data_IF_602015651750
#
_entry.id   IF_602015651750
#
_cell.length_a   1.000
_cell.length_b   1.000
_cell.length_c   1.000
_cell.angle_alpha   90.00
_cell.angle_beta   90.00
_cell.angle_gamma   90.00
#
_symmetry.space_group_name_H-M   'P 1'
#
loop_
_entity.id
_entity.type
_entity.pdbx_description
1 polymer ?
#
# COMPACT_ATOMS: atom_id res chain seq x y z
N UNK A 1 -7.97 30.77 -9.14
CA UNK A 1 -7.86 32.16 -9.48
C UNK A 1 -6.28 31.44 -10.16
N UNK A 2 -6.58 31.27 -11.41
CA UNK A 2 -5.53 31.35 -12.31
C UNK A 2 -5.58 30.42 -13.46
N UNK A 3 -5.57 31.14 -14.94
CA UNK A 3 -5.88 30.44 -16.46
C UNK A 3 -6.62 29.65 -17.15
N UNK A 4 -8.01 29.64 -17.04
CA UNK A 4 -8.49 29.24 -18.53
C UNK A 4 -9.12 30.32 -19.49
N UNK A 5 -8.24 31.07 -20.46
CA UNK A 5 -8.82 32.03 -21.48
C UNK A 5 -8.05 31.55 -22.47
N UNK A 6 -8.73 30.17 -23.42
CA UNK A 6 -8.36 29.71 -24.35
C UNK A 6 -8.90 28.87 -25.40
N UNK A 7 -10.48 28.84 -24.77
CA UNK A 7 -11.34 28.09 -26.09
C UNK A 7 -12.13 29.22 -26.39
N UNK A 8 -12.52 30.41 -25.95
CA UNK A 8 -13.30 31.20 -26.67
C UNK A 8 -12.87 31.84 -28.37
N UNK A 9 -12.23 32.18 -28.21
CA UNK A 9 -11.38 31.99 -29.90
C UNK A 9 -12.19 31.57 -30.59
N UNK A 10 -11.89 30.53 -30.52
CA UNK A 10 -11.92 29.16 -31.61
C UNK A 10 -13.56 29.01 -32.14
N UNK A 11 -14.64 29.02 -31.04
CA UNK A 11 -15.62 29.06 -30.77
C UNK A 11 -16.28 30.43 -32.18
N UNK A 12 -15.92 31.06 -31.69
CA UNK A 12 -16.15 33.02 -32.08
C UNK A 12 -15.23 32.65 -33.76
N UNK A 13 -14.32 31.83 -34.40
CA UNK A 13 -13.98 31.65 -35.56
C UNK A 13 -14.82 30.85 -36.56
N UNK A 14 -15.30 29.77 -36.03
CA UNK A 14 -16.42 29.11 -36.57
C UNK A 14 -17.46 29.68 -36.48
N UNK A 15 -17.82 30.46 -35.95
CA UNK A 15 -19.13 31.02 -36.14
C UNK A 15 -19.23 32.04 -37.35
N UNK A 16 -18.19 32.44 -37.72
CA UNK A 16 -17.63 33.75 -38.36
C UNK A 16 -17.66 32.86 -39.84
N UNK A 17 -17.01 31.87 -40.04
CA UNK A 17 -16.97 31.06 -41.48
C UNK A 17 -18.06 30.27 -41.51
N UNK A 18 -19.27 30.23 -40.66
CA UNK A 18 -20.54 29.47 -41.37
C UNK A 18 -21.50 30.95 -41.79
N UNK A 19 -21.58 32.16 -40.98
CA UNK A 19 -21.95 33.25 -41.34
C UNK A 19 -21.53 33.89 -43.30
N UNK A 20 -20.38 33.76 -43.31
CA UNK A 20 -19.80 33.90 -44.64
C UNK A 20 -20.55 32.58 -45.61
N UNK A 21 -20.61 31.27 -45.40
CA UNK A 21 -21.14 30.72 -46.28
C UNK A 21 -23.05 30.88 -46.79
N UNK A 22 -23.66 31.91 -45.80
CA UNK A 22 -24.84 31.82 -46.21
C UNK A 22 -25.34 33.22 -47.19
N UNK A 23 -24.32 33.73 -47.47
CA UNK A 23 -24.26 35.25 -48.28
C UNK A 23 -24.18 34.88 -50.08
N UNK A 24 -24.00 33.60 -49.79
CA UNK A 24 -24.00 33.52 -52.13
C UNK A 24 -24.79 31.92 -51.69
N UNK A 25 -26.21 32.51 -52.18
CA UNK A 25 -27.31 31.44 -52.92
C UNK A 25 -28.48 31.97 -52.86
N UNK A 26 -29.12 32.65 -53.92
CA UNK A 26 -30.33 32.99 -53.97
C UNK A 26 -31.09 31.41 -54.29
N UNK A 27 -31.81 31.32 -53.54
CA UNK A 27 -32.78 30.52 -53.67
C UNK A 27 -34.63 30.96 -52.78
N UNK A 28 -35.44 32.10 -53.16
CA UNK A 28 -37.11 31.79 -52.85
C UNK A 28 -37.12 30.68 -52.40
N UNK A 29 -37.34 30.05 -51.26
CA UNK A 29 -38.59 29.33 -50.60
C UNK A 29 -37.78 29.12 -48.85
N UNK A 30 -37.34 29.55 -47.77
CA UNK A 30 -37.23 28.92 -46.76
C UNK A 30 -37.90 29.71 -45.52
N UNK A 31 -38.97 30.34 -45.36
CA UNK A 31 -39.69 31.09 -44.36
C UNK A 31 -40.41 29.86 -43.39
N UNK A 32 -40.41 28.69 -43.92
CA UNK A 32 -41.23 27.43 -42.61
C UNK A 32 -39.62 26.65 -42.12
N UNK A 33 -38.77 26.64 -42.50
CA UNK A 33 -37.85 26.44 -41.91
C UNK A 33 -37.22 26.96 -40.93
N UNK A 34 -37.13 27.88 -40.94
CA UNK A 34 -36.88 28.62 -40.03
C UNK A 34 -37.10 28.75 -38.02
N UNK A 35 -38.42 28.55 -38.40
CA UNK A 35 -39.14 27.86 -36.94
C UNK A 35 -38.95 26.87 -36.27
N UNK A 36 -38.24 25.98 -36.94
CA UNK A 36 -38.19 24.53 -36.56
C UNK A 36 -36.44 24.73 -35.82
N UNK A 37 -35.68 25.53 -36.17
CA UNK A 37 -34.39 25.69 -35.92
C UNK A 37 -34.90 26.38 -34.55
N UNK A 38 -35.05 27.46 -34.17
CA UNK A 38 -34.65 28.28 -33.01
C UNK A 38 -35.44 27.37 -31.70
N UNK A 39 -36.31 26.86 -31.76
CA UNK A 39 -37.33 25.51 -30.60
C UNK A 39 -36.17 24.47 -30.46
N UNK A 40 -35.30 24.19 -31.36
CA UNK A 40 -34.47 22.96 -31.73
C UNK A 40 -32.68 23.79 -30.50
N UNK A 41 -32.34 24.77 -30.99
CA UNK A 41 -31.27 25.00 -30.83
C UNK A 41 -30.71 25.51 -29.12
N UNK A 42 -31.99 25.90 -28.34
CA UNK A 42 -32.52 26.13 -27.06
C UNK A 42 -32.11 24.81 -26.17
N UNK A 43 -32.80 23.87 -26.73
CA UNK A 43 -33.55 23.00 -26.25
C UNK A 43 -32.38 21.79 -25.96
N UNK A 44 -31.70 22.16 -27.30
CA UNK A 44 -30.28 21.32 -27.61
C UNK A 44 -28.44 21.56 -26.77
N UNK A 45 -29.07 23.00 -26.25
CA UNK A 45 -27.88 23.87 -25.36
C UNK A 45 -28.46 23.91 -24.17
N UNK A 46 -29.91 23.65 -23.62
CA UNK A 46 -30.19 23.57 -21.98
C UNK A 46 -29.61 22.00 -21.97
N UNK A 47 -30.13 20.95 -22.48
CA UNK A 47 -29.80 19.08 -22.73
C UNK A 47 -27.74 18.81 -22.47
N UNK A 48 -27.66 19.83 -23.22
CA UNK A 48 -26.02 19.78 -23.45
C UNK A 48 -25.21 20.43 -22.15
N UNK A 49 -26.21 21.35 -21.35
CA UNK A 49 -25.78 22.03 -20.40
C UNK A 49 -26.39 21.22 -18.86
N UNK A 50 -27.43 20.81 -18.99
CA UNK A 50 -27.71 19.51 -18.30
C UNK A 50 -26.92 18.15 -18.53
N UNK A 51 -26.39 17.78 -19.46
CA UNK A 51 -25.63 16.50 -19.79
C UNK A 51 -24.41 16.87 -19.48
N UNK A 52 -23.65 18.01 -19.44
CA UNK A 52 -22.54 18.62 -18.68
C UNK A 52 -22.41 19.01 -17.49
N UNK A 53 -23.51 19.58 -17.26
CA UNK A 53 -23.43 19.53 -15.65
C UNK A 53 -23.85 18.29 -14.86
N UNK A 54 -24.34 17.40 -15.12
CA UNK A 54 -24.35 16.03 -14.90
C UNK A 54 -23.06 15.27 -14.77
N UNK A 55 -22.25 15.64 -16.10
CA UNK A 55 -21.10 15.03 -16.30
C UNK A 55 -20.12 15.50 -15.23
N UNK A 56 -20.10 17.05 -15.34
CA UNK A 56 -18.96 17.45 -13.94
C UNK A 56 -19.79 16.69 -12.55
N UNK A 57 -20.77 16.99 -12.35
CA UNK A 57 -21.48 16.01 -11.11
C UNK A 57 -20.81 14.80 -10.92
N UNK A 58 -21.02 13.85 -12.09
CA UNK A 58 -20.81 12.71 -12.13
C UNK A 58 -18.91 12.30 -12.09
N UNK A 59 -18.33 13.48 -12.48
CA UNK A 59 -16.67 13.99 -12.58
C UNK A 59 -16.56 14.42 -11.08
N UNK A 60 -16.95 15.13 -10.31
CA UNK A 60 -16.96 15.60 -8.91
C UNK A 60 -17.31 14.56 -7.80
N UNK A 61 -18.11 13.73 -8.38
CA UNK A 61 -18.74 12.11 -7.62
C UNK A 61 -17.97 11.01 -7.74
N UNK A 62 -16.89 10.88 -8.91
CA UNK A 62 -15.68 10.02 -9.24
C UNK A 62 -14.79 10.29 -7.96
N UNK A 63 -14.56 9.32 -7.37
CA UNK A 63 -13.36 8.87 -6.92
C UNK A 63 -12.62 10.19 -5.27
N UNK A 64 -13.70 10.36 -4.74
CA UNK A 64 -12.34 10.61 -3.34
C UNK A 64 -12.13 9.68 -2.38
N UNK A 65 -11.03 9.61 -2.74
CA UNK A 65 -10.82 8.35 -1.59
C UNK A 65 -11.22 8.80 -0.20
N UNK A 66 -11.21 7.42 0.54
CA UNK A 66 -11.52 7.50 2.30
C UNK A 66 -10.78 8.93 2.68
N UNK A 67 -9.12 8.27 2.36
CA UNK A 67 -7.91 9.70 2.62
C UNK A 67 -8.33 11.08 2.61
N UNK A 68 -9.04 11.14 1.66
CA UNK A 68 -10.07 12.67 1.58
C UNK A 68 -10.63 13.34 2.48
N UNK A 69 -11.23 12.26 2.83
CA UNK A 69 -12.06 12.96 4.39
C UNK A 69 -12.12 12.33 5.49
N UNK A 70 -11.01 12.06 5.80
CA UNK A 70 -10.09 11.69 7.37
C UNK A 70 -8.90 11.30 7.38
N UNK A 71 -8.39 11.41 8.25
CA UNK A 71 -6.17 11.14 8.39
C UNK A 71 -6.87 10.55 9.63
N UNK A 72 -6.05 9.57 9.67
CA UNK A 72 -6.13 8.44 10.88
C UNK A 72 -4.56 8.43 11.19
N UNK A 73 -4.78 9.20 12.53
CA UNK A 73 -3.59 9.11 13.13
C UNK A 73 -3.10 8.16 13.90
N UNK A 74 -3.98 7.10 14.73
CA UNK A 74 -3.33 6.17 14.81
C UNK A 74 -4.35 5.46 15.16
N UNK A 75 -3.56 3.91 15.35
CA UNK A 75 -4.36 2.51 15.10
C UNK A 75 -3.75 2.11 16.48
N UNK A 76 -5.11 1.77 17.42
CA UNK A 76 -4.75 0.90 18.32
C UNK A 76 -5.14 -1.06 18.61
N UNK A 77 -4.18 -1.28 17.75
CA UNK A 77 -4.93 -3.01 17.64
C UNK A 77 -5.11 -4.03 18.68
N UNK A 78 -5.70 -4.05 18.97
CA UNK A 78 -5.93 -5.24 20.33
C UNK A 78 -6.42 -6.69 19.48
N UNK A 79 -5.22 -7.44 18.71
CA UNK A 79 -5.81 -8.65 18.30
C UNK A 79 -6.09 -10.24 19.20
N UNK A 80 -6.66 -11.14 19.64
CA UNK A 80 -6.92 -12.07 19.83
C UNK A 80 -6.75 -13.54 18.75
N UNK A 81 -6.04 -13.80 18.67
CA UNK A 81 -5.75 -15.12 18.12
C UNK A 81 -4.75 -16.62 18.97
N UNK A 82 -6.00 -17.10 19.80
CA UNK A 82 -5.54 -17.68 20.93
C UNK A 82 -5.93 -19.20 20.25
N UNK A 83 -6.67 -19.61 19.32
CA UNK A 83 -6.71 -20.75 18.62
C UNK A 83 -6.80 -20.73 17.18
N UNK A 84 -5.19 -21.51 16.56
CA UNK A 84 -4.78 -20.87 15.36
C UNK A 84 -5.71 -22.19 14.56
N UNK A 85 -6.14 -23.14 14.65
CA UNK A 85 -7.35 -24.43 14.43
C UNK A 85 -8.61 -23.43 13.89
N UNK A 86 -9.16 -22.73 14.32
CA UNK A 86 -10.11 -22.44 14.24
C UNK A 86 -10.40 -21.55 13.40
N UNK A 87 -9.29 -20.93 12.50
CA UNK A 87 -8.97 -20.21 11.96
C UNK A 87 -9.52 -18.59 11.70
N UNK A 88 -9.95 -17.97 12.74
CA UNK A 88 -10.70 -16.79 13.59
C UNK A 88 -9.41 -16.00 14.38
N UNK A 89 -9.68 -14.83 14.57
CA UNK A 89 -9.59 -13.36 15.15
C UNK A 89 -10.44 -13.05 15.71
N UNK A 90 -10.32 -12.45 17.01
CA UNK A 90 -10.96 -11.07 17.63
C UNK A 90 -10.92 -10.19 17.68
N UNK A 91 -11.30 -9.00 17.34
CA UNK A 91 -10.28 -7.64 18.29
C UNK A 91 -11.20 -6.44 18.34
N UNK A 92 -10.15 -5.70 19.11
CA UNK A 92 -11.14 -4.41 18.83
C UNK A 92 -9.71 -3.42 18.69
N UNK A 93 -10.38 -2.41 17.66
CA UNK A 93 -9.72 -1.75 17.01
C UNK A 93 -10.04 -0.41 17.57
N UNK A 94 -8.44 0.78 18.03
CA UNK A 94 -9.24 2.12 18.28
C UNK A 94 -8.34 2.67 16.87
N UNK A 95 -9.28 3.43 16.97
CA UNK A 95 -9.08 4.78 15.48
C UNK A 95 -9.39 6.04 16.11
N UNK A 96 -7.86 6.27 15.77
CA UNK A 96 -7.97 8.15 16.30
C UNK A 96 -7.59 8.85 15.31
N UNK A 97 -8.42 9.64 14.76
CA UNK A 97 -8.31 10.52 13.66
C UNK A 97 -8.90 11.71 13.63
N UNK A 98 -8.39 12.41 12.69
CA UNK A 98 -8.88 13.63 12.47
C UNK A 98 -9.47 13.92 10.81
N UNK A 99 -9.80 15.40 10.53
CA UNK A 99 -10.84 15.51 9.31
C UNK A 99 -10.11 17.02 8.78
N UNK A 100 -10.21 16.91 7.60
CA UNK A 100 -10.11 18.33 6.56
C UNK A 100 -11.30 18.76 5.92
N UNK A 101 -12.44 18.43 6.53
CA UNK A 101 -13.61 18.81 6.14
C UNK A 101 -14.67 19.42 7.86
N UNK A 102 -15.26 20.13 7.48
CA UNK A 102 -16.47 20.97 7.98
C UNK A 102 -17.88 19.91 8.47
N UNK A 103 -18.08 19.88 9.83
CA UNK A 103 -19.25 18.99 9.86
C UNK A 103 -19.25 17.51 9.51
N UNK A 104 -18.79 16.82 9.26
CA UNK A 104 -18.82 15.36 8.95
C UNK A 104 -19.57 14.79 10.26
N UNK A 105 -20.32 14.03 10.27
CA UNK A 105 -20.93 12.81 10.74
C UNK A 105 -20.77 11.58 11.18
N UNK A 106 -19.95 11.13 10.15
CA UNK A 106 -19.60 9.85 9.98
C UNK A 106 -18.31 9.83 9.69
N UNK A 107 -17.59 8.44 10.53
CA UNK A 107 -16.22 7.87 9.67
C UNK A 107 -16.82 6.86 9.23
N UNK A 108 -15.94 6.49 7.87
CA UNK A 108 -16.21 5.61 6.70
C UNK A 108 -14.78 4.77 6.94
N UNK A 109 -15.14 3.50 7.22
CA UNK A 109 -13.50 2.74 7.13
C UNK A 109 -14.07 1.37 6.53
N UNK A 110 -13.00 0.50 5.68
CA UNK A 110 -13.31 -1.07 5.61
C UNK A 110 -13.06 -1.87 6.57
N UNK A 111 -13.62 -2.65 6.36
CA UNK A 111 -13.61 -3.94 6.88
C UNK A 111 -14.17 -5.50 6.11
N UNK A 112 -13.43 -5.89 5.45
CA UNK A 112 -13.32 -7.26 5.27
C UNK A 112 -13.80 -8.63 5.77
N UNK A 113 -15.17 -8.95 5.16
CA UNK A 113 -15.33 -10.66 6.02
C UNK A 113 -15.72 -10.59 7.74
N UNK A 114 -14.86 -9.84 8.14
CA UNK A 114 -15.28 -9.54 9.45
C UNK A 114 -16.35 -9.22 10.04
N UNK A 115 -17.18 -9.37 11.24
CA UNK A 115 -18.38 -9.07 11.66
C UNK A 115 -18.03 -8.22 12.50
N UNK A 116 -18.82 -7.07 12.62
CA UNK A 116 -18.72 -5.76 13.73
C UNK A 116 -19.77 -6.33 14.59
N UNK A 117 -18.96 -6.21 15.81
CA UNK A 117 -20.20 -6.62 17.55
C UNK A 117 -20.95 -5.17 17.49
N UNK A 118 -20.24 -3.96 18.06
CA UNK A 118 -20.16 -2.89 18.35
C UNK A 118 -18.96 -2.12 17.70
N UNK A 119 -19.81 -1.01 17.86
CA UNK A 119 -18.77 0.47 17.78
C UNK A 119 -19.45 1.39 19.32
N UNK A 120 -17.93 2.02 19.67
CA UNK A 120 -18.35 2.70 21.07
C UNK A 120 -16.72 4.28 20.54
N UNK A 121 -17.68 5.23 21.51
CA UNK A 121 -17.20 5.97 21.36
C UNK A 121 -15.64 6.52 22.44
N UNK A 122 -14.42 7.11 22.77
CA UNK A 122 -13.70 7.11 23.42
C UNK A 122 -14.38 7.26 25.07
N UNK A 123 -15.34 7.65 25.35
CA UNK A 123 -16.66 7.52 26.18
C UNK A 123 -17.01 6.75 26.51
N UNK A 124 -16.69 5.45 26.06
CA UNK A 124 -17.63 4.14 25.97
C UNK A 124 -18.98 4.22 25.89
N UNK A 125 -19.53 5.39 24.87
CA UNK A 125 -20.81 5.39 24.08
C UNK A 125 -20.88 4.85 23.32
N UNK A 126 -22.31 3.98 23.25
CA UNK A 126 -22.17 3.02 21.71
C UNK A 126 -22.80 3.77 20.40
N UNK A 127 -22.21 3.46 19.60
CA UNK A 127 -22.53 4.11 18.29
C UNK A 127 -23.52 3.45 17.33
N UNK A 128 -24.00 4.06 16.32
CA UNK A 128 -24.83 3.27 15.30
C UNK A 128 -23.60 2.99 14.35
N UNK A 129 -23.62 2.20 13.76
CA UNK A 129 -23.29 1.61 12.39
C UNK A 129 -23.76 0.95 11.18
N UNK A 130 -23.11 0.67 10.17
CA UNK A 130 -23.85 0.04 9.30
C UNK A 130 -22.87 -0.51 8.26
N UNK A 131 -22.67 -1.65 8.27
CA UNK A 131 -21.60 -2.84 7.67
C UNK A 131 -22.27 -3.26 6.59
N UNK A 132 -21.79 -3.15 5.35
CA UNK A 132 -21.90 -3.32 3.53
C UNK A 132 -20.92 -3.89 2.65
N UNK A 133 -20.98 -4.75 2.56
CA UNK A 133 -19.22 -5.06 1.81
C UNK A 133 -18.73 -5.21 2.50
N UNK A 134 -17.60 -4.11 2.18
CA UNK A 134 -16.37 -4.17 2.76
C UNK A 134 -16.70 -2.78 3.98
N UNK A 135 -17.46 -1.99 3.04
CA UNK A 135 -17.72 -0.59 3.95
C UNK A 135 -18.62 -0.28 5.28
N UNK A 136 -17.83 -0.46 6.47
CA UNK A 136 -17.99 0.55 7.30
C UNK A 136 -18.25 1.41 7.47
N UNK A 137 -19.55 1.90 7.77
CA UNK A 137 -20.03 3.62 8.57
C UNK A 137 -20.44 3.67 9.78
N UNK A 138 -19.94 4.73 10.48
CA UNK A 138 -20.62 4.82 12.42
C UNK A 138 -20.69 6.15 11.86
N UNK A 139 -21.61 6.44 12.68
CA UNK A 139 -22.18 7.21 12.82
C UNK A 139 -21.72 8.11 14.33
N UNK A 140 -21.51 9.26 13.87
CA UNK A 140 -20.57 9.82 14.89
C UNK A 140 -21.72 10.60 16.43
N UNK A 141 -21.70 10.79 17.78
CA UNK A 141 -21.91 11.20 18.50
C UNK A 141 -21.54 13.01 18.24
N UNK A 142 -21.03 13.13 17.86
CA UNK A 142 -20.67 14.69 17.50
C UNK A 142 -20.48 14.77 16.30
N UNK A 143 -20.35 16.15 15.54
CA UNK A 143 -20.06 16.56 14.75
C UNK A 143 -18.57 17.02 14.72
N UNK A 144 -18.13 16.58 13.80
CA UNK A 144 -16.29 16.79 13.54
C UNK A 144 -15.90 17.68 12.60
N UNK A 145 -15.38 19.11 12.59
CA UNK A 145 -14.73 19.58 11.80
C UNK A 145 -13.13 19.84 11.75
N UNK A 146 -12.72 20.64 10.90
CA UNK A 146 -11.06 21.13 11.14
C UNK A 146 -10.62 21.34 12.08
N UNK A 147 -9.56 20.56 12.69
CA UNK A 147 -8.73 20.64 13.79
C UNK A 147 -9.41 20.05 15.19
N UNK A 148 -10.73 19.26 14.87
CA UNK A 148 -11.13 18.24 15.72
C UNK A 148 -10.37 17.11 15.30
N UNK A 149 -10.14 15.95 17.07
CA UNK A 149 -9.91 14.65 16.95
C UNK A 149 -10.71 13.53 17.98
N UNK A 150 -10.99 12.95 16.92
CA UNK A 150 -11.97 11.61 17.74
C UNK A 150 -11.40 10.51 17.85
N UNK A 151 -11.44 9.48 18.45
CA UNK A 151 -11.21 8.40 19.23
C UNK A 151 -12.72 7.03 18.92
N UNK A 152 -12.49 6.21 18.19
CA UNK A 152 -13.71 5.38 18.10
C UNK A 152 -13.11 4.08 17.97
N UNK A 153 -13.64 3.36 18.97
CA UNK A 153 -13.32 1.63 19.04
C UNK A 153 -14.10 0.88 18.52
N UNK A 154 -13.83 -0.38 17.97
CA UNK A 154 -14.63 -1.02 16.69
C UNK A 154 -14.35 -2.23 17.51
N UNK A 155 -15.34 -3.05 18.04
CA UNK A 155 -14.76 -4.88 18.16
C UNK A 155 -15.77 -5.70 16.94
N UNK A 156 -14.93 -6.49 16.31
CA UNK A 156 -15.09 -7.55 15.59
C UNK A 156 -14.32 -8.67 15.55
N UNK A 157 -15.00 -9.83 14.99
CA UNK A 157 -14.13 -10.58 15.04
C UNK A 157 -15.00 -11.76 13.54
N UNK A 158 -14.25 -13.04 13.63
CA UNK A 158 -14.59 -13.96 12.85
C UNK A 158 -13.31 -14.47 11.29
N UNK A 159 -13.61 -15.56 10.60
CA UNK A 159 -12.50 -15.81 9.90
C UNK A 159 -12.36 -14.58 8.71
N UNK A 160 -11.12 -14.34 9.00
CA UNK A 160 -10.57 -13.07 7.92
C UNK A 160 -10.36 -13.60 6.31
N UNK A 161 -10.19 -12.74 5.51
CA UNK A 161 -10.24 -13.07 3.99
C UNK A 161 -8.81 -13.14 3.81
N UNK A 162 -8.60 -14.52 2.74
CA UNK A 162 -7.34 -14.01 1.80
C UNK A 162 -7.59 -14.79 0.81
N UNK A 163 -6.52 -14.64 -0.27
CA UNK A 163 -6.64 -15.21 -1.54
C UNK A 163 -5.41 -15.87 -1.81
N UNK A 164 -4.80 -16.54 -3.45
CA UNK A 164 -4.29 -17.35 -3.35
C UNK A 164 -2.55 -16.51 -2.63
N UNK A 165 -2.13 -15.52 -2.83
CA UNK A 165 -1.17 -14.72 -2.20
C UNK A 165 -1.85 -13.37 -1.68
N UNK A 166 -2.04 -13.18 -0.59
CA UNK A 166 -2.93 -11.64 -0.27
C UNK A 166 -3.78 -11.96 1.33
N UNK A 167 -3.93 -11.15 2.25
CA UNK A 167 -4.71 -10.95 3.17
C UNK A 167 -3.84 -12.00 4.22
N UNK A 168 -5.08 -12.32 4.89
CA UNK A 168 -4.81 -13.51 6.60
C UNK A 168 -4.70 -14.51 6.26
N UNK A 169 -3.57 -15.52 6.39
CA UNK A 169 -3.27 -16.59 6.46
C UNK A 169 -3.33 -16.93 7.56
N UNK A 170 -4.17 -18.53 7.75
CA UNK A 170 -3.57 -19.09 8.67
C UNK A 170 -2.88 -20.80 7.95
N UNK A 171 -1.83 -21.16 8.59
CA UNK A 171 -1.16 -21.98 8.09
C UNK A 171 -0.22 -22.94 8.89
N UNK A 172 -0.71 -24.42 9.38
CA UNK A 172 -0.97 -24.90 10.80
C UNK A 172 -1.01 -24.51 11.67
N UNK A 173 0.42 -24.46 12.27
CA UNK A 173 0.63 -23.74 13.88
C UNK A 173 0.67 -22.23 13.45
N UNK A 174 0.56 -21.50 12.37
CA UNK A 174 0.91 -20.32 12.73
C UNK A 174 0.05 -19.19 11.78
N UNK A 175 -0.03 -18.30 11.45
CA UNK A 175 -1.58 -17.48 11.32
C UNK A 175 0.26 -15.39 10.91
N UNK A 176 -0.73 -15.06 9.46
CA UNK A 176 0.16 -14.16 9.42
C UNK A 176 -0.24 -12.98 8.55
N UNK A 177 -0.67 -11.67 8.19
CA UNK A 177 -0.96 -11.27 6.87
C UNK A 177 -0.17 -10.73 5.96
N UNK A 178 -0.60 -10.72 4.53
CA UNK A 178 0.35 -10.17 3.57
C UNK A 178 -1.00 -9.00 2.91
N UNK A 179 0.15 -8.12 3.30
CA UNK A 179 -0.50 -6.56 3.10
C UNK A 179 -1.10 -6.34 2.20
N UNK A 180 -1.03 -6.78 1.11
CA UNK A 180 -1.38 -7.02 -0.72
C UNK A 180 -2.25 -7.67 -0.95
N UNK A 181 -2.59 -7.67 -2.11
CA UNK A 181 -3.16 -9.34 -3.29
C UNK A 181 -3.03 -9.12 -4.46
N UNK A 182 -2.72 -9.88 -5.34
CA UNK A 182 -2.56 -9.58 -6.56
C UNK A 182 -3.90 -9.70 -7.70
N UNK A 183 -4.91 -10.54 -6.82
CA UNK A 183 -5.78 -10.79 -7.37
C UNK A 183 -7.52 -9.73 -6.99
N UNK A 184 -6.78 -9.05 -5.64
CA UNK A 184 -7.88 -7.84 -5.34
C UNK A 184 -7.73 -6.42 -6.14
N UNK A 185 -8.56 -6.05 -6.60
CA UNK A 185 -8.11 -4.56 -6.67
C UNK A 185 -9.51 -3.52 -6.11
N UNK A 186 -8.83 -2.22 -5.03
CA UNK A 186 -7.54 -2.04 -5.32
C UNK A 186 -6.56 -3.32 -4.80
N UNK A 187 -5.20 -3.12 -4.41
CA UNK A 187 -4.56 -4.10 -3.84
C UNK A 187 -4.19 -4.45 -2.35
N UNK A 188 -4.47 -3.10 -2.00
CA UNK A 188 -4.08 -3.45 -0.54
C UNK A 188 -5.18 -3.91 0.21
N UNK A 189 -4.92 -4.90 1.84
CA UNK A 189 -5.40 -6.01 2.26
C UNK A 189 -5.24 -5.10 3.54
N UNK A 190 -4.96 -4.91 4.21
CA UNK A 190 -4.75 -3.95 5.74
C UNK A 190 -6.57 -4.43 6.02
N UNK A 191 -7.40 -3.80 5.40
CA UNK A 191 -9.14 -4.20 5.45
C UNK A 191 -9.70 -5.53 5.96
N UNK A 192 -8.35 -6.54 5.43
CA UNK A 192 -9.09 -8.32 5.89
C UNK A 192 -8.75 -8.43 7.37
N UNK A 193 -7.63 -7.60 8.44
CA UNK A 193 -7.32 -8.21 9.81
C UNK A 193 -7.85 -6.92 10.59
N UNK A 194 -8.32 -5.69 10.27
CA UNK A 194 -8.60 -4.92 11.30
C UNK A 194 -9.32 -3.60 10.36
N UNK A 195 -10.65 -2.28 10.53
CA UNK A 195 -11.05 -1.95 10.31
C UNK A 195 -10.00 -0.67 10.37
N UNK A 196 -9.69 -0.03 8.54
CA UNK A 196 -8.85 0.78 8.52
C UNK A 196 -9.52 1.84 6.97
N UNK A 197 -8.74 3.09 6.97
CA UNK A 197 -8.63 3.29 5.73
C UNK A 197 -7.93 2.59 4.49
N UNK A 198 -8.07 2.02 3.92
CA UNK A 198 -7.29 0.73 3.51
C UNK A 198 -6.94 1.71 1.59
N UNK A 199 -5.98 2.34 1.83
CA UNK A 199 -4.87 2.83 0.87
C UNK A 199 -3.70 2.89 1.01
N UNK A 200 -2.67 3.59 -0.11
CA UNK A 200 -1.86 3.57 -0.03
C UNK A 200 -1.02 4.66 0.28
N UNK A 201 -2.01 5.75 0.79
CA UNK A 201 -1.61 7.17 0.92
C UNK A 201 -1.83 7.60 2.19
N UNK A 202 -2.95 7.75 2.91
CA UNK A 202 -3.26 7.64 4.31
C UNK A 202 -1.86 7.06 5.36
N UNK A 203 -1.70 7.57 6.46
CA UNK A 203 -0.88 6.69 7.32
C UNK A 203 -0.65 7.42 8.93
N UNK A 204 -0.70 6.01 9.36
CA UNK A 204 -0.92 5.96 10.50
C UNK A 204 0.41 5.54 11.51
N UNK A 205 0.42 5.97 13.16
CA UNK A 205 0.63 5.19 13.79
C UNK A 205 0.76 4.16 14.19
N UNK A 206 0.84 2.86 14.32
CA UNK A 206 0.42 1.35 14.56
C UNK A 206 0.84 1.31 16.49
N UNK A 207 -0.19 0.84 16.98
CA UNK A 207 0.26 0.12 18.17
C UNK A 207 -0.59 -0.92 18.77
N UNK A 208 0.40 -2.18 18.49
CA UNK A 208 -0.10 -3.56 18.61
C UNK A 208 0.10 -3.97 19.43
N UNK A 209 -1.57 -5.09 20.39
CA UNK A 209 -1.64 -5.53 21.11
C UNK A 209 -2.19 -6.44 20.96
N UNK A 210 -1.16 -8.39 20.67
CA UNK A 210 -1.86 -9.20 20.04
C UNK A 210 -1.53 -10.19 21.29
N UNK A 211 -3.07 -11.03 21.54
CA UNK A 211 -3.16 -11.85 22.76
C UNK A 211 -2.84 -13.34 21.92
N UNK A 212 -1.93 -14.22 22.24
CA UNK A 212 -1.98 -15.61 21.96
C UNK A 212 -1.81 -16.44 23.08
N UNK A 213 -2.15 -17.99 22.26
CA UNK A 213 -1.39 -18.70 23.57
C UNK A 213 -0.23 -18.98 23.62
N UNK A 214 0.08 -19.44 24.92
CA UNK A 214 1.53 -19.74 25.85
C UNK A 214 2.49 -20.24 24.65
N UNK A 215 2.08 -21.04 24.11
CA UNK A 215 3.65 -21.68 23.09
C UNK A 215 3.56 -20.88 22.07
N UNK A 216 3.10 -19.77 21.66
CA UNK A 216 3.07 -19.10 20.44
C UNK A 216 3.89 -17.55 20.85
N UNK A 217 4.48 -16.90 20.22
CA UNK A 217 4.94 -15.93 20.17
C UNK A 217 4.26 -14.74 18.67
N UNK A 218 3.84 -13.68 19.35
CA UNK A 218 3.31 -12.65 18.56
C UNK A 218 4.06 -11.34 18.12
N UNK A 219 4.65 -11.21 16.63
CA UNK A 219 5.30 -10.39 15.93
C UNK A 219 5.15 -9.40 14.88
N UNK A 220 5.03 -8.46 15.66
CA UNK A 220 4.35 -6.90 14.46
C UNK A 220 5.37 -6.14 14.21
N UNK A 221 5.60 -5.15 13.43
CA UNK A 221 6.11 -4.11 12.87
C UNK A 221 6.48 -3.56 14.27
N UNK A 222 7.75 -2.80 14.35
CA UNK A 222 8.07 -1.42 15.26
C UNK A 222 9.01 -2.32 16.30
N UNK A 223 9.33 -1.97 17.74
CA UNK A 223 9.96 -2.12 18.75
C UNK A 223 8.95 -3.37 19.47
N UNK A 224 9.44 -4.47 20.44
CA UNK A 224 8.75 -4.79 21.32
C UNK A 224 8.63 -4.12 22.57
N UNK A 225 7.73 -3.87 22.70
CA UNK A 225 7.43 -2.89 24.09
C UNK A 225 7.83 -4.03 25.43
N UNK A 226 6.40 -5.02 25.58
CA UNK A 226 6.61 -5.79 26.69
C UNK A 226 5.70 -7.17 26.13
N UNK A 227 5.84 -8.41 26.94
CA UNK A 227 5.01 -9.13 26.41
C UNK A 227 4.52 -9.64 28.20
N UNK A 228 3.81 -9.78 28.52
CA UNK A 228 2.72 -9.41 29.55
C UNK A 228 1.59 -10.96 29.81
N UNK A 229 1.93 -12.03 30.84
CA UNK A 229 1.41 -13.01 30.97
C UNK A 229 -0.51 -12.50 31.47
N UNK A 230 -1.44 -12.60 30.90
CA UNK A 230 -2.77 -12.46 31.19
C UNK A 230 -3.37 -13.41 32.23
N UNK A 231 -4.54 -13.08 33.09
CA UNK A 231 -5.05 -13.85 33.96
C UNK A 231 -5.73 -15.54 33.01
N UNK A 232 -5.58 -15.28 32.24
CA UNK A 232 -6.50 -16.71 31.46
C UNK A 232 -4.85 -17.68 30.74
N UNK A 233 -3.35 -17.10 31.26
CA UNK A 233 -2.49 -17.74 30.89
C UNK A 233 -2.02 -17.72 29.41
N UNK A 234 -3.03 -16.97 28.56
CA UNK A 234 -2.88 -16.43 27.33
C UNK A 234 -1.32 -14.93 27.69
N UNK A 235 -0.83 -15.14 26.33
CA UNK A 235 0.51 -14.14 26.28
C UNK A 235 0.27 -12.81 25.45
N UNK A 236 -0.01 -11.83 25.73
CA UNK A 236 0.01 -10.48 25.10
C UNK A 236 1.68 -9.59 24.90
N UNK A 237 1.72 -9.70 23.54
CA UNK A 237 2.50 -8.59 22.88
C UNK A 237 2.48 -7.56 22.94
N UNK A 238 3.11 -6.40 23.25
CA UNK A 238 2.70 -5.09 22.96
C UNK A 238 4.38 -4.58 22.10
N UNK A 239 3.79 -4.09 20.61
CA UNK A 239 4.92 -3.98 20.02
C UNK A 239 4.73 -2.29 19.44
N UNK A 240 5.43 -1.67 19.40
CA UNK A 240 5.14 0.16 18.45
C UNK A 240 5.94 0.31 17.43
N UNK A 241 5.44 1.24 16.92
CA UNK A 241 6.37 1.84 15.41
C UNK A 241 6.37 3.14 15.80
N UNK A 242 7.60 3.76 15.34
CA UNK A 242 7.57 5.27 15.58
C UNK A 242 7.73 5.87 14.53
N UNK A 243 7.35 5.35 13.51
CA UNK A 243 6.99 5.69 11.81
C UNK A 243 4.92 6.01 11.90
N UNK A 244 4.56 6.95 10.71
CA UNK A 244 3.65 6.56 10.39
C UNK A 244 3.41 5.86 9.02
N UNK A 245 2.97 4.70 8.90
CA UNK A 245 2.95 3.94 7.82
C UNK A 245 1.38 3.54 7.09
N UNK A 246 1.30 3.48 6.08
CA UNK A 246 -0.03 3.13 5.32
C UNK A 246 -0.35 1.49 5.69
N UNK A 247 -1.19 1.12 5.71
CA UNK A 247 -2.43 0.11 5.95
C UNK A 247 -1.69 -1.16 5.50
N UNK A 248 -1.62 -1.63 4.76
CA UNK A 248 -0.26 -2.45 3.47
C UNK A 248 0.61 -2.94 4.77
N UNK A 249 1.36 -2.07 5.24
CA UNK A 249 2.55 -1.82 5.56
C UNK A 249 2.57 -2.45 6.86
N UNK A 250 1.26 -2.15 7.89
CA UNK A 250 0.93 -3.19 9.06
C UNK A 250 0.96 -4.73 8.85
N UNK A 251 1.56 -5.58 10.07
CA UNK A 251 2.19 -6.66 10.30
C UNK A 251 1.55 -7.69 11.50
N UNK A 252 1.57 -8.68 11.51
CA UNK A 252 1.52 -9.47 12.62
C UNK A 252 1.36 -10.66 11.88
N UNK A 253 2.57 -11.80 12.32
CA UNK A 253 2.89 -12.94 12.55
C UNK A 253 3.12 -13.90 14.02
N UNK A 254 2.07 -14.77 13.60
CA UNK A 254 1.58 -15.60 15.11
C UNK A 254 2.09 -16.96 15.06
N UNK A 255 2.73 -17.75 16.06
CA UNK A 255 3.19 -19.11 15.52
C UNK A 255 4.43 -19.48 16.73
N UNK A 256 4.70 -20.33 17.15
CA UNK A 256 5.84 -21.39 17.54
C UNK A 256 7.07 -21.14 17.25
N UNK A 257 7.64 -19.35 17.03
CA UNK A 257 8.46 -18.90 16.45
C UNK A 257 9.71 -18.85 17.70
N UNK A 258 11.02 -18.85 17.29
CA UNK A 258 12.27 -18.59 17.78
C UNK A 258 12.73 -17.06 17.59
N UNK A 259 13.49 -17.00 18.16
CA UNK A 259 14.15 -15.85 18.22
C UNK A 259 15.82 -15.83 17.80
N UNK A 260 16.41 -15.39 16.64
CA UNK A 260 18.01 -15.14 16.46
C UNK A 260 17.99 -13.45 16.62
N UNK A 261 18.73 -12.73 17.25
CA UNK A 261 18.87 -11.57 17.36
C UNK A 261 20.68 -11.29 17.07
N UNK A 262 20.74 -9.99 16.21
CA UNK A 262 21.42 -9.49 15.71
C UNK A 262 22.09 -8.32 15.87
N UNK A 263 22.64 -7.27 15.55
CA UNK A 263 22.75 -5.76 15.06
C UNK A 263 23.43 -5.34 13.98
N UNK A 264 23.61 -3.98 13.82
CA UNK A 264 24.37 -3.35 12.46
C UNK A 264 24.37 -2.18 13.42
N UNK A 265 25.70 -1.60 13.27
CA UNK A 265 26.31 -0.51 13.05
C UNK A 265 25.79 -0.02 11.65
N UNK A 266 24.72 0.98 11.68
CA UNK A 266 24.19 1.94 10.93
C UNK A 266 25.03 3.38 11.00
N UNK A 267 24.44 4.16 9.57
CA UNK A 267 24.82 5.61 9.85
C UNK A 267 23.98 6.70 11.01
N UNK A 268 23.09 6.04 11.32
CA UNK A 268 22.38 6.77 12.61
C UNK A 268 22.49 6.00 13.93
N UNK A 269 23.32 4.81 13.81
CA UNK A 269 23.29 4.32 15.01
C UNK A 269 23.41 3.00 15.29
N UNK A 270 23.59 2.21 16.49
CA UNK A 270 23.30 0.83 16.33
C UNK A 270 21.55 0.28 16.08
N UNK A 271 21.64 -0.72 14.72
CA UNK A 271 20.16 -1.08 14.63
C UNK A 271 19.95 -2.29 14.88
N UNK A 272 19.12 -3.17 15.77
CA UNK A 272 18.69 -3.94 16.10
C UNK A 272 18.21 -5.15 14.62
N UNK A 273 18.55 -6.27 15.05
CA UNK A 273 18.26 -7.00 14.04
C UNK A 273 17.63 -8.59 14.60
N UNK A 274 16.63 -8.96 14.39
CA UNK A 274 15.68 -9.41 14.57
C UNK A 274 15.25 -10.94 13.61
N UNK A 275 15.29 -11.81 13.94
CA UNK A 275 14.92 -12.81 12.98
C UNK A 275 14.29 -14.31 13.99
N UNK A 276 12.75 -14.19 13.25
CA UNK A 276 11.78 -14.67 14.03
C UNK A 276 11.83 -15.86 13.32
N UNK A 277 12.10 -17.12 13.54
CA UNK A 277 11.83 -18.21 12.92
C UNK A 277 11.68 -19.47 12.99
N UNK A 278 11.03 -20.59 12.31
CA UNK A 278 10.83 -22.04 12.94
C UNK A 278 11.71 -22.08 13.61
N UNK A 279 11.71 -23.21 14.83
CA UNK A 279 12.81 -23.94 15.68
C UNK A 279 13.58 -24.22 14.89
N UNK A 280 13.19 -25.28 13.93
CA UNK A 280 14.34 -25.88 12.83
C UNK A 280 15.28 -24.98 12.07
N UNK A 281 15.07 -23.75 12.04
CA UNK A 281 15.31 -22.73 10.75
C UNK A 281 16.44 -21.76 12.01
N UNK A 282 16.45 -21.95 12.94
CA UNK A 282 17.08 -21.30 13.76
C UNK A 282 18.61 -20.84 13.70
N UNK A 283 19.52 -22.31 13.22
CA UNK A 283 20.40 -23.15 12.92
C UNK A 283 20.85 -22.05 11.49
N UNK A 284 19.85 -22.02 10.75
CA UNK A 284 20.02 -22.00 9.44
C UNK A 284 20.32 -20.11 9.09
N UNK A 285 19.85 -19.56 9.91
CA UNK A 285 19.25 -18.06 9.61
C UNK A 285 20.14 -17.27 9.57
N UNK A 286 21.58 -17.92 10.67
CA UNK A 286 22.94 -17.19 10.26
C UNK A 286 23.48 -16.86 9.04
N UNK A 287 23.80 -18.25 8.26
CA UNK A 287 24.16 -18.46 7.44
C UNK A 287 23.07 -17.95 6.08
N UNK A 288 21.93 -17.84 6.42
CA UNK A 288 20.92 -17.11 5.40
C UNK A 288 21.21 -15.41 5.44
N UNK A 289 21.34 -15.00 6.54
CA UNK A 289 21.18 -13.66 6.39
C UNK A 289 22.82 -12.98 6.72
N UNK A 290 24.04 -13.84 6.40
CA UNK A 290 25.47 -13.07 7.39
C UNK A 290 25.59 -11.79 6.49
N UNK A 291 25.07 -11.23 5.36
CA UNK A 291 25.24 -10.56 4.50
C UNK A 291 24.75 -9.71 4.73
N UNK A 292 22.96 -9.77 5.21
CA UNK A 292 22.29 -8.19 5.58
C UNK A 292 23.42 -7.61 6.51
N UNK A 293 23.84 -7.38 7.65
CA UNK A 293 24.70 -5.81 7.90
C UNK A 293 25.25 -5.30 6.41
N UNK A 294 26.26 -5.72 5.78
CA UNK A 294 27.16 -5.28 4.26
C UNK A 294 25.83 -4.95 3.45
N UNK A 295 24.79 -5.47 2.92
CA UNK A 295 23.42 -4.85 2.54
C UNK A 295 22.83 -4.04 2.79
N UNK A 296 22.93 -3.74 3.95
CA UNK A 296 22.24 -2.69 5.08
C UNK A 296 23.43 -1.70 4.73
N UNK A 297 24.20 -1.68 4.95
CA UNK A 297 25.53 -0.42 4.96
C UNK A 297 25.81 -0.19 3.52
N UNK A 298 25.58 -1.03 2.54
CA UNK A 298 25.63 -0.36 1.20
C UNK A 298 24.28 0.56 0.51
N UNK A 299 23.35 0.08 1.13
CA UNK A 299 21.83 1.27 1.06
C UNK A 299 21.77 2.45 1.78
N UNK A 300 22.48 2.19 3.03
CA UNK A 300 22.40 3.73 3.87
C UNK A 300 23.54 4.27 2.99
N UNK A 301 24.69 3.99 2.67
CA UNK A 301 25.87 4.61 1.65
C UNK A 301 24.59 5.43 0.44
N UNK A 302 24.01 4.69 0.13
CA UNK A 302 23.61 5.00 -1.37
C UNK A 302 22.23 6.21 -0.76
N UNK A 303 21.69 5.66 -0.35
CA UNK A 303 19.98 6.36 0.32
C UNK A 303 20.04 6.95 1.79
N UNK A 304 20.93 7.01 2.68
CA UNK A 304 21.18 7.90 3.49
C UNK A 304 20.60 6.59 4.79
N UNK A 305 20.55 7.04 5.94
CA UNK A 305 20.98 6.05 6.97
C UNK A 305 19.16 5.68 7.33
N UNK A 306 19.05 4.01 7.45
CA UNK A 306 17.88 3.29 7.56
C UNK A 306 16.91 3.90 8.37
N UNK A 307 15.81 4.36 7.96
CA UNK A 307 15.02 5.40 8.27
C UNK A 307 13.65 4.29 9.61
N UNK A 308 14.13 3.30 9.79
CA UNK A 308 13.21 2.52 11.18
C UNK A 308 13.65 1.98 12.24
N UNK A 309 13.52 1.46 13.48
CA UNK A 309 13.88 1.46 14.51
C UNK A 309 14.33 -0.20 14.73
N UNK A 310 14.13 -0.98 13.47
CA UNK A 310 14.63 -2.20 13.56
C UNK A 310 14.57 -2.62 12.30
N UNK A 311 15.51 -3.78 12.01
CA UNK A 311 15.08 -4.99 11.01
C UNK A 311 14.84 -5.78 11.30
N UNK A 312 13.79 -6.20 11.37
CA UNK A 312 13.05 -7.13 11.27
C UNK A 312 13.00 -8.32 10.20
N UNK A 313 12.89 -9.38 10.43
CA UNK A 313 12.40 -10.44 9.72
C UNK A 313 12.01 -11.49 10.18
N UNK A 314 10.73 -12.37 9.64
CA UNK A 314 10.01 -13.09 10.39
C UNK A 314 9.24 -14.14 9.65
N UNK A 315 10.01 -15.76 9.60
CA UNK A 315 9.71 -16.73 8.77
C UNK A 315 8.15 -17.15 8.24
N UNK A 316 7.51 -17.19 7.16
CA UNK A 316 6.37 -17.42 6.86
C UNK A 316 6.05 -18.26 5.53
N UNK A 317 5.08 -19.20 5.91
CA UNK A 317 5.05 -20.21 4.63
C UNK A 317 4.71 -19.69 3.35
N UNK A 318 4.45 -18.18 3.16
CA UNK A 318 4.28 -17.55 1.45
C UNK A 318 4.49 -16.73 1.68
N UNK A 319 5.35 -16.59 0.34
CA UNK A 319 5.73 -15.07 0.10
C UNK A 319 7.16 -14.36 0.62
N UNK A 320 7.34 -13.22 0.00
CA UNK A 320 7.90 -12.20 1.05
C UNK A 320 7.29 -11.28 0.86
N UNK A 321 7.07 -10.39 1.61
CA UNK A 321 6.27 -8.91 1.66
C UNK A 321 7.57 -7.58 2.61
N UNK A 322 7.02 -6.27 2.36
CA UNK A 322 8.30 -5.82 2.91
C UNK A 322 7.68 -4.67 4.16
N UNK A 323 6.95 -5.69 4.61
CA UNK A 323 6.18 -5.14 6.35
C UNK A 323 7.17 -3.91 6.87
N UNK A 324 6.72 -3.51 6.96
CA UNK A 324 8.22 -2.55 7.90
C UNK A 324 8.16 -2.64 9.10
N UNK A 325 9.52 -2.67 8.97
CA UNK A 325 10.19 -3.55 10.45
C UNK A 325 10.35 -5.01 11.00
N UNK A 326 9.17 -5.19 10.11
CA UNK A 326 8.89 -6.87 9.98
C UNK A 326 8.92 -8.06 8.88
N UNK A 327 9.95 -7.36 7.98
CA UNK A 327 10.29 -8.31 6.69
C UNK A 327 9.43 -9.70 7.15
N UNK A 328 8.32 -10.20 6.34
CA UNK A 328 7.73 -11.43 6.20
C UNK A 328 8.17 -11.77 5.17
N UNK A 329 9.27 -13.40 5.33
CA UNK A 329 10.02 -13.76 4.43
C UNK A 329 9.84 -15.61 4.22
N UNK A 330 10.06 -16.20 2.93
CA UNK A 330 9.34 -17.57 2.80
C UNK A 330 10.34 -18.57 3.50
N UNK A 331 9.71 -19.64 4.58
CA UNK A 331 10.37 -20.06 5.17
C UNK A 331 11.14 -20.77 4.59
N UNK A 332 11.33 -21.39 2.82
CA UNK A 332 12.06 -22.36 2.17
C UNK A 332 13.75 -21.82 1.82
N UNK A 333 13.95 -19.81 1.67
CA UNK A 333 14.67 -18.95 1.52
C UNK A 333 15.68 -19.32 3.06
N UNK A 334 15.23 -19.28 3.97
CA UNK A 334 15.70 -19.55 5.29
C UNK A 334 16.77 -20.95 4.86
N UNK A 335 17.14 -20.99 5.21
CA UNK A 335 18.13 -22.48 3.88
C UNK A 335 20.08 -22.37 4.37
N UNK A 336 20.21 -21.61 5.05
CA UNK A 336 21.33 -21.41 5.59
C UNK A 336 22.67 -21.07 4.82
N UNK A 337 22.29 -20.37 3.26
CA UNK A 337 23.27 -20.51 2.04
C UNK A 337 22.44 -19.45 1.58
N UNK A 338 23.41 -18.53 0.88
CA UNK A 338 23.16 -16.95 -0.06
C UNK A 338 22.64 -17.15 -1.20
N UNK A 339 21.70 -17.88 -1.50
CA UNK A 339 20.98 -18.74 -2.62
C UNK A 339 19.61 -17.27 -3.34
N UNK A 340 19.26 -17.20 -1.84
CA UNK A 340 17.92 -16.19 -1.77
C UNK A 340 18.67 -14.80 -1.63
N UNK A 341 19.66 -14.21 -1.41
CA UNK A 341 20.00 -13.51 -0.94
C UNK A 341 19.44 -11.95 -1.43
N UNK A 342 19.11 -12.30 -2.94
CA UNK A 342 18.54 -11.34 -3.40
C UNK A 342 17.14 -10.81 -3.31
N UNK A 343 16.36 -11.46 -2.68
CA UNK A 343 14.90 -11.45 -2.12
C UNK A 343 14.85 -10.81 -0.82
N UNK A 344 16.15 -10.76 0.03
CA UNK A 344 16.00 -10.44 1.56
C UNK A 344 16.62 -9.03 1.20
N UNK A 345 17.36 -8.75 0.04
CA UNK A 345 17.98 -7.68 -0.63
C UNK A 345 17.02 -6.67 -1.24
N UNK A 346 16.26 -7.30 -1.90
CA UNK A 346 14.73 -6.46 -2.49
C UNK A 346 14.18 -5.82 -1.54
N UNK A 347 13.52 -7.13 -0.47
CA UNK A 347 12.84 -6.30 1.03
C UNK A 347 13.25 -5.52 1.48
N UNK A 348 14.73 -5.54 1.80
CA UNK A 348 15.30 -4.40 2.67
C UNK A 348 15.37 -3.08 1.68
N UNK A 349 15.73 -2.95 0.63
CA UNK A 349 15.69 -1.85 -0.24
C UNK A 349 14.26 -1.09 -0.28
N UNK A 350 12.89 -1.74 0.09
CA UNK A 350 11.83 -1.16 0.37
C UNK A 350 11.47 -0.39 1.54
N UNK A 351 12.26 -0.59 2.89
CA UNK A 351 12.54 0.75 3.81
C UNK A 351 13.02 1.68 3.26
N UNK A 352 13.44 2.17 2.00
CA UNK A 352 13.38 3.75 1.45
C UNK A 352 12.71 3.60 0.30
N UNK A 353 12.38 2.65 -0.75
CA UNK A 353 11.81 2.79 -2.04
C UNK A 353 10.35 2.03 -1.93
N UNK A 354 9.35 2.58 -1.16
CA UNK A 354 7.57 1.87 -0.88
C UNK A 354 7.39 2.50 0.90
N UNK A 355 8.24 2.18 1.73
CA UNK A 355 7.81 2.40 3.05
C UNK A 355 8.42 3.61 3.44
N UNK A 356 9.43 3.90 3.50
CA UNK A 356 9.63 5.59 3.75
C UNK A 356 9.02 6.44 2.83
N UNK A 357 9.11 5.78 1.60
CA UNK A 357 8.61 6.97 0.40
C UNK A 357 7.27 5.90 -0.53
N UNK A 358 6.19 6.54 -0.40
CA UNK A 358 5.40 5.24 -0.68
C UNK A 358 4.91 6.16 -2.04
N UNK A 359 4.61 4.92 -3.11
CA UNK A 359 3.95 5.60 -4.25
C UNK A 359 3.01 6.42 -4.19
N UNK A 360 2.22 6.86 -4.72
CA UNK A 360 0.69 7.54 -4.79
C UNK A 360 -0.18 6.97 -5.36
N UNK A 361 -0.23 5.81 -6.37
CA UNK A 361 -1.11 5.28 -6.26
C UNK A 361 -0.28 4.13 -6.37
N UNK A 362 -1.35 2.85 -7.21
CA UNK A 362 -0.92 1.07 -6.96
C UNK A 362 -0.84 1.76 -9.02
N UNK A 363 -1.26 2.76 -9.31
CA UNK A 363 -0.50 3.28 -10.67
C UNK A 363 0.76 3.49 -11.08
N UNK A 364 1.28 3.54 -9.90
CA UNK A 364 2.46 4.50 -9.64
C UNK A 364 3.85 3.20 -8.96
N UNK A 365 3.40 2.13 -8.88
CA UNK A 365 4.00 0.55 -7.86
C UNK A 365 5.53 0.62 -8.53
N UNK A 366 5.54 0.91 -9.73
CA UNK A 366 7.29 0.87 -9.95
C UNK A 366 8.01 1.68 -9.32
N UNK A 367 7.81 2.64 -8.62
CA UNK A 367 8.56 3.50 -7.82
C UNK A 367 9.08 2.57 -6.48
N UNK A 368 7.61 1.67 -6.36
CA UNK A 368 8.37 0.95 -5.24
C UNK A 368 9.13 -0.18 -5.78
N UNK A 369 8.71 -1.27 -6.98
CA UNK A 369 9.28 -2.52 -7.12
C UNK A 369 10.21 -2.62 -8.15
N UNK A 370 10.30 -1.55 -9.49
CA UNK A 370 11.16 -1.03 -9.88
C UNK A 370 12.48 -0.50 -9.44
N UNK A 371 11.86 -0.17 -8.83
CA UNK A 371 13.68 0.69 -7.55
C UNK A 371 13.81 -1.00 -6.61
N UNK A 372 13.34 -1.18 -6.08
CA UNK A 372 13.69 -2.89 -5.20
C UNK A 372 14.52 -3.65 -6.04
N UNK A 373 13.65 -3.94 -7.31
CA UNK A 373 14.10 -4.71 -8.19
C UNK A 373 15.17 -3.86 -8.44
N UNK A 374 15.74 -2.89 -8.93
CA UNK A 374 17.08 -2.20 -9.24
C UNK A 374 18.31 -2.39 -8.08
N UNK A 375 17.74 -2.05 -6.59
CA UNK A 375 18.23 -2.73 -6.06
C UNK A 375 19.30 -3.70 -5.91
N UNK A 376 18.67 -5.21 -6.31
CA UNK A 376 19.47 -6.21 -6.36
C UNK A 376 20.42 -6.67 -7.23
N UNK A 377 20.49 -5.75 -8.39
CA UNK A 377 21.81 -5.71 -8.90
C UNK A 377 22.44 -4.54 -8.36
N UNK A 378 22.40 -3.89 -7.92
CA UNK A 378 23.38 -2.41 -6.99
C UNK A 378 24.13 -2.95 -5.97
N UNK A 379 23.29 -3.78 -4.79
CA UNK A 379 23.96 -4.49 -3.72
C UNK A 379 25.25 -5.50 -4.56
N UNK A 380 24.68 -6.47 -5.97
CA UNK A 380 25.81 -7.07 -6.47
C UNK A 380 26.84 -6.87 -7.04
N UNK A 381 26.58 -5.01 -7.42
CA UNK A 381 28.09 -4.60 -7.98
C UNK A 381 28.65 -4.44 -6.97
N UNK A 382 28.33 -3.67 -5.64
CA UNK A 382 28.83 -3.21 -4.85
C UNK A 382 29.40 -4.30 -3.56
N UNK A 383 29.13 -5.46 -3.57
CA UNK A 383 29.77 -6.88 -2.86
C UNK A 383 30.15 -7.57 -3.88
N UNK A 384 30.05 -8.25 -5.14
CA UNK A 384 30.84 -8.65 -5.89
C UNK A 384 31.41 -8.02 -7.16
N UNK A 385 31.33 -7.17 -7.29
CA UNK A 385 31.76 -6.34 -8.65
C UNK A 385 30.64 -6.45 -9.80
N UNK A 386 31.36 -5.59 -10.87
CA UNK A 386 30.09 -5.09 -11.82
C UNK A 386 29.94 -6.27 -12.67
N UNK A 387 30.55 -7.46 -13.03
CA UNK A 387 30.26 -8.51 -13.79
C UNK A 387 28.89 -9.28 -12.57
N UNK A 388 29.12 -9.09 -11.84
CA UNK A 388 28.01 -10.10 -10.70
C UNK A 388 27.15 -9.16 -10.69
N UNK A 389 26.84 -7.95 -11.03
CA UNK A 389 25.96 -6.51 -11.41
C UNK A 389 25.31 -7.22 -13.17
N UNK A 390 26.41 -7.34 -14.05
CA UNK A 390 26.06 -7.76 -15.67
C UNK A 390 25.24 -8.53 -15.55
N UNK A 391 25.55 -9.69 -14.86
CA UNK A 391 25.00 -11.08 -14.76
C UNK A 391 23.45 -11.43 -14.45
N UNK A 392 23.30 -10.28 -13.23
CA UNK A 392 21.86 -10.01 -13.34
C UNK A 392 21.26 -9.04 -14.12
N UNK A 393 21.82 -8.10 -14.83
CA UNK A 393 20.74 -6.99 -15.40
C UNK A 393 20.95 -7.71 -16.89
N UNK A 394 21.37 -8.36 -17.38
CA UNK A 394 21.57 -9.14 -18.31
C UNK A 394 20.12 -9.68 -19.25
N UNK A 395 19.56 -10.66 -18.42
CA UNK A 395 18.74 -11.43 -18.27
C UNK A 395 17.15 -10.69 -18.22
N UNK A 396 17.14 -9.56 -17.01
CA UNK A 396 16.39 -8.61 -16.92
C UNK A 396 15.97 -8.12 -18.46
N UNK A 397 17.22 -7.22 -18.56
CA UNK A 397 17.07 -6.35 -20.72
C UNK A 397 16.67 -7.64 -21.27
N UNK A 398 16.93 -8.74 -21.07
CA UNK A 398 16.44 -9.67 -22.74
C UNK A 398 15.06 -9.87 -21.90
N UNK A 399 14.17 -9.90 -21.16
CA UNK A 399 12.72 -9.99 -20.66
C UNK A 399 11.86 -8.82 -21.03
N UNK A 400 12.78 -7.77 -21.07
CA UNK A 400 12.27 -6.55 -21.30
C UNK A 400 11.82 -6.17 -22.76
N UNK A 401 12.92 -6.51 -23.64
CA UNK A 401 12.92 -6.57 -24.94
C UNK A 401 12.65 -7.43 -25.40
N UNK A 402 12.31 -8.59 -25.32
CA UNK A 402 11.64 -10.04 -26.26
C UNK A 402 10.65 -10.46 -25.44
N UNK A 403 10.22 -10.49 -24.30
CA UNK A 403 9.38 -11.19 -23.74
C UNK A 403 7.90 -10.43 -23.05
N UNK A 404 8.52 -9.71 -22.37
CA UNK A 404 7.57 -8.81 -21.25
C UNK A 404 6.19 -8.10 -22.42
N UNK A 405 6.01 -7.73 -23.38
CA UNK A 405 4.82 -7.56 -24.04
C UNK A 405 4.29 -8.70 -25.01
N UNK A 406 4.60 -9.66 -25.02
CA UNK A 406 4.03 -10.82 -25.54
C UNK A 406 3.48 -11.50 -24.21
N UNK A 407 3.97 -11.29 -22.73
CA UNK A 407 3.54 -12.07 -21.80
C UNK A 407 1.90 -11.44 -21.07
N UNK A 408 2.31 -10.34 -21.54
CA UNK A 408 1.37 -9.12 -20.92
C UNK A 408 0.48 -8.43 -21.97
N UNK A 409 0.68 -8.90 -22.97
CA UNK A 409 -0.18 -9.01 -23.89
C UNK A 409 -0.30 -7.05 -24.78
N UNK A 410 1.19 -6.68 -24.73
CA UNK A 410 1.33 -5.80 -25.34
C UNK A 410 2.51 -4.90 -24.60
N UNK A 411 2.83 -3.61 -24.88
CA UNK A 411 3.77 -2.54 -24.78
C UNK A 411 3.17 -1.50 -23.60
N UNK A 412 3.45 -1.70 -22.32
CA UNK A 412 3.03 -0.92 -21.65
C UNK A 412 3.86 0.21 -20.63
N UNK A 413 3.92 1.87 -20.51
CA UNK A 413 4.44 2.72 -20.28
C UNK A 413 4.75 1.83 -18.39
N UNK A 414 5.51 2.66 -17.97
CA UNK A 414 5.86 2.00 -16.63
C UNK A 414 4.74 3.39 -15.34
N UNK A 415 4.23 4.02 -15.68
CA UNK A 415 3.03 4.59 -15.12
C UNK A 415 2.01 5.45 -16.72
N UNK A 416 0.73 5.48 -16.42
CA UNK A 416 0.42 4.85 -14.83
C UNK A 416 -0.22 3.56 -15.47
N UNK A 417 0.24 2.54 -14.37
CA UNK A 417 0.10 1.08 -14.77
C UNK A 417 -1.02 0.55 -14.27
N UNK A 418 -1.78 0.08 -15.54
CA UNK A 418 -3.51 -0.49 -15.68
C UNK A 418 -3.48 -1.58 -14.13
N UNK A 419 -4.42 -1.94 -13.46
CA UNK A 419 -3.96 -2.67 -12.10
C UNK A 419 -4.21 -3.89 -12.12
N UNK A 420 -4.52 -4.38 -13.08
CA UNK A 420 -4.25 -6.09 -13.94
C UNK A 420 -2.98 -6.33 -14.18
N UNK A 421 -1.64 -4.95 -13.88
CA UNK A 421 -0.60 -5.52 -14.26
C UNK A 421 0.77 -4.42 -13.28
N UNK A 422 -0.27 -4.02 -11.96
CA UNK A 422 0.40 -3.61 -11.06
C UNK A 422 1.75 -4.59 -10.52
N UNK A 423 1.42 -6.24 -10.82
CA UNK A 423 2.52 -6.99 -9.75
C UNK A 423 3.44 -7.56 -11.26
N UNK A 424 2.76 -6.92 -12.59
CA UNK A 424 3.79 -7.87 -13.80
C UNK A 424 5.06 -7.41 -14.07
N UNK A 425 6.10 -8.73 -14.76
CA UNK A 425 7.15 -8.11 -15.56
C UNK A 425 7.45 -6.93 -15.28
N UNK A 426 6.25 -5.87 -16.21
CA UNK A 426 6.91 -4.29 -16.43
C UNK A 426 6.88 -3.81 -15.73
N UNK A 427 6.55 -4.18 -14.55
CA UNK A 427 6.86 -2.82 -13.26
C UNK A 427 8.05 -3.20 -12.67
N UNK A 428 8.21 -4.58 -12.36
CA UNK A 428 9.26 -4.87 -11.63
C UNK A 428 11.10 -4.63 -12.89
N UNK A 429 10.97 -5.52 -14.14
CA UNK A 429 12.23 -5.63 -14.54
C UNK A 429 12.54 -4.59 -15.32
N UNK A 430 11.44 -4.21 -16.41
CA UNK A 430 11.48 -2.66 -17.19
C UNK A 430 11.74 -1.32 -15.99
N UNK A 431 10.93 -1.46 -14.62
CA UNK A 431 11.24 0.02 -13.79
C UNK A 431 12.74 -0.73 -13.17
N UNK A 432 13.36 -1.46 -13.15
CA UNK A 432 14.71 -1.91 -12.71
C UNK A 432 16.16 -1.40 -13.75
N UNK A 433 15.34 -2.01 -14.93
CA UNK A 433 16.51 -1.75 -16.30
C UNK A 433 16.02 0.14 -16.12
N UNK A 434 14.66 0.67 -16.43
CA UNK A 434 14.65 2.39 -16.45
C UNK A 434 15.71 3.28 -15.25
N UNK A 435 15.85 2.46 -14.12
CA UNK A 435 16.48 2.75 -12.97
C UNK A 435 18.41 2.84 -13.24
N UNK A 436 18.58 1.92 -13.71
CA UNK A 436 19.94 1.26 -13.57
C UNK A 436 20.34 2.54 -15.52
N UNK A 437 19.51 2.32 -16.11
CA UNK A 437 19.91 3.10 -17.06
C UNK A 437 20.07 4.80 -16.78
N UNK A 438 19.23 5.57 -16.16
CA UNK A 438 19.30 6.78 -15.48
C UNK A 438 20.56 6.79 -14.52
N UNK A 439 20.79 5.57 -13.54
CA UNK A 439 22.13 6.08 -13.48
C UNK A 439 23.21 5.79 -14.62
N UNK A 440 22.90 5.20 -14.92
CA UNK A 440 24.33 5.29 -16.36
C UNK A 440 24.17 6.54 -16.81
N UNK A 441 23.25 6.81 -16.79
CA UNK A 441 23.29 8.73 -17.71
C UNK A 441 23.29 9.29 -17.14
N UNK A 442 23.23 9.73 -15.70
CA UNK A 442 23.55 10.84 -15.08
C UNK A 442 24.95 10.90 -14.72
N UNK A 443 25.39 9.06 -13.92
CA UNK A 443 27.02 9.27 -13.50
C UNK A 443 26.13 9.03 -11.96
N UNK A 444 27.47 8.56 -11.15
CA UNK A 444 27.06 8.26 -9.59
C UNK A 444 27.14 9.33 -8.92
N UNK A 445 27.29 10.55 -8.91
CA UNK A 445 27.32 11.57 -8.08
C UNK A 445 25.89 12.63 -8.38
N UNK A 446 25.28 12.66 -9.65
CA UNK A 446 23.80 13.29 -9.60
C UNK A 446 22.92 11.90 -9.34
N UNK A 447 23.46 10.94 -9.40
CA UNK A 447 22.48 9.97 -9.47
C UNK A 447 22.03 9.41 -7.54
N UNK A 448 23.19 9.66 -6.95
CA UNK A 448 23.07 9.29 -5.52
C UNK A 448 23.10 10.58 -4.05
N UNK A 449 23.58 12.08 -5.19
CA UNK A 449 23.56 12.93 -4.14
C UNK A 449 25.14 13.63 -3.98
#
# INVERSE_FOLDING_TARGET
MFKFIGLIPIIGLILRKFNKILQFGQFNHINRMIMISKVSIKSVVLTLCTLAGLHLMAQNHSNRMLSDTIDVVNYELNLSVTDLSSQTISGKAGIRFTTPLTEINQLILELKQLQVDSVKSDNDVLLGFTHVGNRLSIYLDQAMSVGDTSLVYVFYHGTPFHEAWGGFHFAGSYAFNLGVGFESIPHNLGKTWFPCVDDFVDRAFYDYHISVDNTNYAVCGGLLQSISTMCDGTLMFHWKSDRTLPTYLASVAIGPYELVADTVSGEAGQIPITYYVRPSDTTRARGSFINLPLITGIYEEAFGAYPFQRIGITGTSLGAMEHAENIFYPNGSINGTLSDEWLYAHELSHMWFGNKVTCASDADIWLNEGWARWCETYFREKLYGIEAARNNMRPLMKNVLQYIHTKEGGYRPLSPMPPEYTYGDNVYDKGGIVTHALRGYLGDSLFFG
#
